data_IF_107928719595
#
_entry.id   IF_107928719595
#
_cell.length_a   1.000
_cell.length_b   1.000
_cell.length_c   1.000
_cell.angle_alpha   90.00
_cell.angle_beta   90.00
_cell.angle_gamma   90.00
#
_symmetry.space_group_name_H-M   'P 1'
#
loop_
_entity.id
_entity.type
_entity.pdbx_description
1 polymer ?
#
# COMPACT_ATOMS: atom_id res chain seq x y z
N UNK A 1 8.78 4.47 -0.63
CA UNK A 1 8.51 5.79 -1.25
C UNK A 1 6.46 5.95 -0.91
N UNK A 2 5.96 6.59 -0.63
CA UNK A 2 4.86 6.65 0.50
C UNK A 2 3.60 7.59 -0.87
N UNK A 3 4.61 8.63 -1.48
CA UNK A 3 3.93 9.58 -2.58
C UNK A 3 4.19 9.43 -4.34
N UNK A 4 4.71 8.35 -4.78
CA UNK A 4 5.41 7.94 -5.76
C UNK A 4 4.22 7.71 -7.12
N UNK A 5 2.89 8.31 -7.32
CA UNK A 5 2.13 8.13 -7.86
C UNK A 5 1.32 6.71 -8.30
N UNK A 6 1.68 5.59 -7.20
CA UNK A 6 1.50 4.28 -7.66
C UNK A 6 0.15 3.98 -8.22
N UNK A 7 -0.70 4.38 -7.08
CA UNK A 7 -2.33 4.17 -7.56
C UNK A 7 -2.77 4.74 -8.95
N UNK A 8 -2.36 6.12 -8.81
CA UNK A 8 -2.70 6.70 -10.25
C UNK A 8 -1.75 6.58 -11.42
N UNK A 9 -0.87 5.63 -11.33
CA UNK A 9 -0.43 4.61 -12.56
C UNK A 9 -1.19 3.47 -13.16
N UNK A 10 -1.31 2.68 -12.16
CA UNK A 10 -1.89 1.71 -12.13
C UNK A 10 -3.51 1.96 -12.70
N UNK A 11 -4.31 2.68 -11.81
CA UNK A 11 -5.70 2.78 -12.49
C UNK A 11 -5.66 3.53 -13.93
N UNK A 12 -4.43 4.25 -14.29
CA UNK A 12 -4.62 4.73 -15.66
C UNK A 12 -3.90 3.49 -16.13
N UNK A 13 -2.96 2.44 -16.21
CA UNK A 13 -2.80 0.83 -16.78
C UNK A 13 -4.10 0.11 -17.17
N UNK A 14 -4.96 -0.01 -15.75
CA UNK A 14 -6.21 -0.56 -16.21
C UNK A 14 -7.03 -0.27 -16.93
N UNK A 15 -7.18 1.34 -17.29
CA UNK A 15 -8.10 1.73 -18.18
C UNK A 15 -7.46 1.36 -19.70
N UNK A 16 -6.18 0.73 -19.99
CA UNK A 16 -6.07 0.47 -21.19
C UNK A 16 -5.94 -0.94 -21.24
N UNK A 17 -6.08 -1.35 -20.57
CA UNK A 17 -6.27 -3.04 -20.53
C UNK A 17 -7.10 -3.97 -20.33
N UNK A 18 -7.49 -4.95 -21.13
CA UNK A 18 -8.99 -5.02 -21.12
C UNK A 18 -8.46 -6.85 -20.24
N UNK A 19 -9.61 -6.71 -19.36
CA UNK A 19 -9.23 -7.55 -18.27
C UNK A 19 -8.38 -7.35 -17.24
N UNK A 20 -8.14 -6.47 -16.74
CA UNK A 20 -7.32 -6.10 -16.19
C UNK A 20 -7.42 -5.65 -14.32
N UNK A 21 -7.12 -6.32 -13.31
CA UNK A 21 -7.16 -5.89 -12.20
C UNK A 21 -6.43 -5.68 -11.62
N UNK A 22 -6.42 -4.30 -10.32
CA UNK A 22 -5.75 -4.13 -9.42
C UNK A 22 -5.76 -4.45 -8.01
N UNK A 23 -4.81 -4.76 -7.44
CA UNK A 23 -4.84 -5.40 -6.34
C UNK A 23 -3.61 -3.79 -5.38
N UNK A 24 -4.04 -3.39 -4.13
CA UNK A 24 -2.93 -2.65 -3.65
C UNK A 24 -2.72 -2.92 -2.72
N UNK A 25 -1.45 -3.26 -2.09
CA UNK A 25 -1.08 -3.25 -0.79
C UNK A 25 -1.47 -2.22 0.41
N UNK A 26 -1.95 -1.19 0.57
CA UNK A 26 -2.90 -0.48 1.26
C UNK A 26 -3.65 -0.73 1.96
N UNK A 27 -4.52 -1.71 0.95
CA UNK A 27 -5.48 -2.10 1.53
C UNK A 27 -5.58 -3.55 2.61
N UNK A 28 -3.68 -3.89 2.37
CA UNK A 28 -4.05 -4.88 3.44
C UNK A 28 -3.07 -4.67 4.55
N UNK A 29 -3.23 -3.43 5.21
CA UNK A 29 -2.50 -3.14 6.37
C UNK A 29 -3.08 -3.72 7.27
N UNK A 30 -2.60 -3.96 8.87
CA UNK A 30 -3.06 -4.60 9.98
C UNK A 30 -3.74 -3.17 10.36
N UNK A 31 -4.46 -3.28 11.95
CA UNK A 31 -4.96 -1.99 12.19
C UNK A 31 -3.78 -1.75 12.74
N UNK A 32 -4.03 -0.42 13.22
CA UNK A 32 -3.06 0.16 14.27
C UNK A 32 -2.35 -0.34 15.38
N UNK A 33 -3.69 -0.63 16.19
CA UNK A 33 -3.55 -1.50 17.30
C UNK A 33 -2.78 -2.96 17.15
N UNK A 34 -2.61 -3.00 16.09
CA UNK A 34 -1.68 -4.39 15.76
C UNK A 34 -0.45 -4.39 15.06
N UNK A 35 -0.26 -2.86 15.04
CA UNK A 35 1.00 -2.65 14.37
C UNK A 35 2.23 -1.66 15.12
N UNK A 36 3.13 -2.91 15.46
CA UNK A 36 4.61 -2.13 16.48
C UNK A 36 5.03 -1.05 16.27
N UNK A 37 5.53 0.23 17.29
CA UNK A 37 5.97 1.10 17.06
C UNK A 37 7.74 0.86 17.56
N UNK A 38 8.32 1.10 16.94
CA UNK A 38 9.78 0.99 17.56
C UNK A 38 10.58 2.25 18.03
N UNK A 39 11.49 1.90 18.50
CA UNK A 39 12.30 2.64 19.30
C UNK A 39 12.17 4.20 18.99
N UNK A 40 12.21 4.67 17.91
CA UNK A 40 11.87 6.13 17.74
C UNK A 40 10.73 6.64 17.44
N UNK A 41 9.46 5.55 17.52
CA UNK A 41 8.21 5.93 17.32
C UNK A 41 7.53 5.80 15.98
N UNK A 42 8.25 4.93 15.03
CA UNK A 42 8.01 4.83 14.19
C UNK A 42 7.03 3.54 13.86
N UNK A 43 5.67 3.58 13.25
CA UNK A 43 4.86 2.15 13.04
C UNK A 43 5.24 1.44 11.78
N UNK A 44 5.53 0.29 12.59
CA UNK A 44 6.42 -0.67 11.45
C UNK A 44 5.08 -1.16 10.94
N UNK A 45 4.67 -0.85 9.78
CA UNK A 45 3.94 -1.76 8.50
C UNK A 45 4.22 -3.02 8.05
N UNK A 46 5.51 -3.06 7.66
CA UNK A 46 6.26 -4.32 6.90
C UNK A 46 6.98 -5.54 7.29
N UNK A 47 6.46 -5.61 8.72
CA UNK A 47 6.69 -6.47 9.75
C UNK A 47 7.50 -8.12 9.24
N UNK A 48 8.69 -8.15 9.54
CA UNK A 48 8.99 -9.68 9.21
C UNK A 48 8.53 -10.72 10.30
#
# INVERSE_FOLDING_TARGET
>A
VTNGGKTTLAKNLQKRLPNCSIISQDNFFKPESEIETDENGFLQYDGY
#
